data_IF_881089810484
#
_entry.id   IF_881089810484
#
_cell.length_a   1.000
_cell.length_b   1.000
_cell.length_c   1.000
_cell.angle_alpha   90.00
_cell.angle_beta   90.00
_cell.angle_gamma   90.00
#
_symmetry.space_group_name_H-M   'P 1'
#
loop_
_entity.id
_entity.type
_entity.pdbx_description
1 polymer ?
#
# COMPACT_ATOMS: atom_id res chain seq x y z
N UNK A 1 -3.29 -20.96 0.11
CA UNK A 1 -2.68 -20.57 -0.98
C UNK A 1 -1.63 -19.56 -0.72
N UNK A 2 -0.60 -18.85 -0.86
CA UNK A 2 -0.08 -17.69 -0.53
C UNK A 2 -1.05 -17.05 -2.04
N UNK A 3 -1.48 -15.41 -2.17
CA UNK A 3 -1.64 -14.25 -2.28
C UNK A 3 -0.57 -13.61 -3.44
N UNK A 4 0.29 -13.53 -2.48
CA UNK A 4 1.77 -12.72 -2.79
C UNK A 4 2.92 -14.11 -2.77
N UNK A 5 3.57 -13.92 -3.75
CA UNK A 5 4.82 -14.74 -3.42
C UNK A 5 6.26 -14.10 -4.36
N UNK A 6 7.18 -13.93 -3.42
CA UNK A 6 8.43 -13.37 -4.17
C UNK A 6 9.68 -14.05 -3.49
N UNK A 7 9.80 -14.44 -4.74
CA UNK A 7 11.54 -15.24 -4.97
C UNK A 7 12.51 -14.39 -5.61
N UNK A 8 13.88 -14.67 -4.91
CA UNK A 8 15.39 -13.28 -5.18
C UNK A 8 15.23 -12.33 -5.69
N UNK A 9 14.21 -11.48 -4.89
CA UNK A 9 13.87 -10.09 -5.64
C UNK A 9 14.80 -9.04 -5.21
N UNK A 10 15.60 -8.57 -6.43
CA UNK A 10 16.27 -7.89 -5.93
C UNK A 10 15.85 -6.00 -7.05
N UNK A 11 16.66 -4.89 -5.99
CA UNK A 11 16.88 -3.72 -6.69
C UNK A 11 18.16 -2.84 -6.04
N UNK A 12 18.81 -2.36 -7.20
CA UNK A 12 19.60 -1.42 -6.60
C UNK A 12 19.62 -0.23 -7.86
N UNK A 13 20.37 0.74 -7.16
CA UNK A 13 20.41 2.26 -7.79
C UNK A 13 22.12 2.66 -8.23
N UNK A 14 21.89 3.47 -9.56
CA UNK A 14 23.38 3.77 -9.60
C UNK A 14 23.80 4.63 -8.82
N UNK A 15 25.10 4.69 -8.23
CA UNK A 15 25.62 5.69 -7.31
C UNK A 15 26.81 7.23 -8.60
N UNK A 16 26.05 8.27 -7.64
CA UNK A 16 27.13 9.64 -9.01
C UNK A 16 28.50 9.10 -9.25
N UNK A 17 28.68 8.41 -8.52
CA UNK A 17 30.42 8.18 -8.50
C UNK A 17 31.01 7.22 -9.31
N UNK A 18 29.67 6.40 -9.54
CA UNK A 18 30.46 5.02 -10.03
C UNK A 18 29.92 4.13 -9.42
N UNK A 19 29.40 2.88 -9.35
CA UNK A 19 29.32 1.46 -8.73
C UNK A 19 27.98 1.16 -8.24
N UNK A 20 26.82 0.71 -7.78
CA UNK A 20 25.66 0.37 -7.43
C UNK A 20 25.71 0.41 -6.15
N UNK A 21 24.36 0.71 -5.43
CA UNK A 21 23.73 0.54 -3.90
C UNK A 21 22.77 -0.53 -4.54
N UNK A 22 22.28 -1.74 -3.52
CA UNK A 22 21.42 -2.81 -3.39
C UNK A 22 20.68 -2.42 -2.33
N UNK A 23 19.17 -1.69 -2.39
CA UNK A 23 18.27 -1.05 -1.96
C UNK A 23 17.76 -2.40 -1.26
N UNK A 24 17.36 -3.68 -2.04
CA UNK A 24 16.38 -4.66 -2.00
C UNK A 24 16.55 -5.72 -2.28
N UNK A 25 17.33 -6.84 -1.75
CA UNK A 25 17.63 -8.04 -1.68
C UNK A 25 16.85 -9.33 -0.66
N UNK A 26 15.34 -9.92 -1.05
CA UNK A 26 15.33 -10.56 -0.57
C UNK A 26 15.00 -11.56 -1.15
N UNK A 27 14.83 -12.78 -0.50
CA UNK A 27 15.36 -14.63 -0.97
C UNK A 27 14.19 -14.98 -0.99
N UNK A 28 13.28 -14.72 0.16
CA UNK A 28 11.65 -15.13 -0.81
C UNK A 28 10.72 -14.67 0.65
N UNK A 29 9.26 -14.29 0.26
CA UNK A 29 8.34 -13.74 1.09
C UNK A 29 7.32 -13.78 0.81
N UNK A 30 6.05 -14.40 1.20
CA UNK A 30 4.76 -14.99 1.22
C UNK A 30 3.90 -14.68 1.97
N UNK A 31 2.56 -13.73 1.84
CA UNK A 31 1.26 -12.92 1.96
C UNK A 31 0.66 -14.45 1.83
N UNK A 32 -0.30 -14.45 2.59
CA UNK A 32 -1.70 -15.29 2.36
C UNK A 32 -2.50 -14.33 2.09
N UNK A 33 -3.94 -15.09 1.27
CA UNK A 33 -5.07 -14.25 1.20
C UNK A 33 -5.91 -13.73 2.51
N UNK A 34 -6.39 -12.44 3.07
CA UNK A 34 -6.74 -11.74 4.04
C UNK A 34 -5.75 -11.54 4.91
N UNK A 35 -4.86 -12.26 5.01
CA UNK A 35 -3.41 -12.04 5.96
C UNK A 35 -3.65 -10.98 6.46
N UNK A 36 -3.18 -10.16 7.32
CA UNK A 36 -2.40 -9.01 8.23
C UNK A 36 -1.21 -8.81 8.68
N UNK A 37 -0.45 -8.72 8.19
CA UNK A 37 1.23 -8.58 8.30
C UNK A 37 1.78 -6.68 8.65
N UNK A 38 2.42 -6.83 9.20
CA UNK A 38 3.01 -5.56 9.30
C UNK A 38 4.97 -5.90 9.02
N UNK A 39 5.53 -5.20 8.96
CA UNK A 39 6.85 -5.03 8.56
C UNK A 39 7.44 -4.05 9.48
N UNK A 40 8.07 -4.42 10.79
CA UNK A 40 9.04 -3.67 11.25
C UNK A 40 10.45 -3.34 10.22
N UNK A 41 11.07 -1.59 10.56
CA UNK A 41 12.59 -1.48 9.65
C UNK A 41 11.95 0.39 10.19
N UNK A 42 13.64 0.28 9.99
CA UNK A 42 14.15 1.81 10.29
C UNK A 42 14.02 2.76 8.70
N UNK A 43 14.04 3.80 8.72
CA UNK A 43 14.10 4.81 7.32
C UNK A 43 14.80 4.59 6.74
N UNK A 44 14.88 4.50 5.51
CA UNK A 44 15.59 4.90 5.13
C UNK A 44 16.52 2.83 4.62
N UNK A 45 15.74 2.35 5.31
CA UNK A 45 15.87 0.29 5.21
C UNK A 45 15.39 0.05 3.72
N UNK A 46 14.67 0.42 2.53
CA UNK A 46 14.14 0.33 1.34
C UNK A 46 13.19 -0.22 1.35
N UNK A 47 11.92 0.22 3.01
CA UNK A 47 10.88 -0.74 2.79
C UNK A 47 9.87 0.26 1.81
N UNK A 48 10.01 1.18 1.43
CA UNK A 48 9.02 1.88 0.33
C UNK A 48 9.24 1.44 -1.02
N UNK A 49 10.86 1.32 -1.06
CA UNK A 49 11.17 0.50 -2.83
C UNK A 49 10.66 -0.76 -2.84
N UNK A 50 10.15 -1.79 -1.65
CA UNK A 50 10.10 -2.76 -1.25
C UNK A 50 8.79 -3.00 -2.00
N UNK A 51 7.40 -2.16 -1.46
CA UNK A 51 6.36 -1.92 -1.45
C UNK A 51 5.86 -1.84 -3.08
N UNK A 52 7.13 -0.54 -3.57
CA UNK A 52 6.69 -0.40 -4.94
C UNK A 52 7.17 -1.65 -5.88
N UNK A 53 8.01 -2.41 -5.65
CA UNK A 53 8.33 -3.63 -6.11
C UNK A 53 6.84 -4.34 -6.34
N UNK A 54 6.47 -4.29 -4.77
CA UNK A 54 5.02 -5.38 -4.98
C UNK A 54 3.80 -4.68 -5.73
N UNK A 55 3.98 -3.36 -5.97
CA UNK A 55 2.97 -2.76 -6.13
C UNK A 55 3.20 -2.61 -7.91
N UNK A 56 4.25 -3.08 -8.43
CA UNK A 56 4.66 -3.09 -9.92
C UNK A 56 4.77 -1.46 -10.31
N UNK A 57 4.74 -0.63 -9.69
CA UNK A 57 5.25 0.95 -9.87
C UNK A 57 6.96 1.28 -10.38
N UNK A 58 7.61 -0.01 -9.45
CA UNK A 58 9.31 -0.36 -9.71
C UNK A 58 9.46 -1.62 -9.90
N UNK A 59 10.28 -1.93 -11.48
CA UNK A 59 10.44 -2.94 -11.88
C UNK A 59 11.88 -3.49 -11.39
N UNK A 60 11.62 -4.54 -10.73
CA UNK A 60 13.27 -5.66 -10.27
C UNK A 60 13.85 -5.52 -11.23
N UNK A 61 15.10 -5.68 -10.61
CA UNK A 61 16.35 -6.20 -11.65
C UNK A 61 16.31 -7.41 -11.66
N UNK A 62 15.99 -8.36 -10.49
CA UNK A 62 15.98 -9.83 -10.32
C UNK A 62 15.00 -10.29 -9.46
N UNK A 63 14.50 -11.62 -9.79
CA UNK A 63 13.84 -11.85 -8.91
C UNK A 63 12.12 -12.23 -10.02
N UNK A 64 11.11 -12.81 -8.83
CA UNK A 64 9.95 -12.89 -9.33
C UNK A 64 8.67 -12.31 -8.74
N UNK A 65 7.82 -11.92 -8.78
CA UNK A 65 6.45 -11.04 -8.08
C UNK A 65 5.73 -12.07 -8.57
N UNK A 66 5.27 -12.98 -7.44
CA UNK A 66 3.76 -13.60 -7.85
C UNK A 66 2.67 -12.91 -7.46
N UNK A 67 1.65 -12.49 -7.94
CA UNK A 67 0.32 -11.97 -7.04
C UNK A 67 -0.79 -12.51 -7.97
N UNK A 68 -1.09 -13.51 -6.82
CA UNK A 68 -2.63 -14.04 -7.46
C UNK A 68 -2.88 -14.99 -8.30
N UNK A 69 -1.18 -15.91 -8.40
CA UNK A 69 -0.92 -16.73 -9.52
C UNK A 69 -0.23 -15.44 -10.99
N UNK A 70 -0.37 -14.41 -10.86
CA UNK A 70 -0.09 -13.42 -12.01
C UNK A 70 1.52 -13.07 -11.92
N UNK A 71 2.94 -13.41 -12.50
CA UNK A 71 4.30 -13.01 -12.33
C UNK A 71 4.17 -11.35 -12.96
N UNK A 72 4.21 -10.48 -11.83
CA UNK A 72 4.57 -8.89 -12.53
C UNK A 72 5.76 -8.58 -12.79
N UNK A 73 6.72 -9.20 -12.46
CA UNK A 73 8.03 -9.37 -13.08
C UNK A 73 7.86 -9.60 -14.62
N UNK A 74 7.25 -10.52 -15.08
CA UNK A 74 7.61 -11.17 -16.27
C UNK A 74 6.31 -9.71 -17.30
N UNK A 75 5.74 -9.27 -16.83
CA UNK A 75 4.79 -8.01 -17.29
C UNK A 75 5.42 -7.16 -17.84
N UNK A 76 4.67 -6.64 -19.24
CA UNK A 76 5.41 -4.85 -19.45
C UNK A 76 4.84 -4.00 -18.65
N UNK A 77 5.10 -2.64 -18.42
CA UNK A 77 4.70 -2.37 -17.97
C UNK A 77 3.03 -1.35 -17.96
N UNK A 78 2.01 -2.14 -19.09
CA UNK A 78 1.01 -1.60 -19.22
C UNK A 78 0.06 -2.85 -18.44
N UNK A 79 0.71 -4.35 -19.01
CA UNK A 79 0.00 -5.07 -17.45
C UNK A 79 0.16 -5.14 -16.68
N UNK A 80 1.56 -4.30 -16.23
CA UNK A 80 1.37 -4.14 -14.19
C UNK A 80 0.57 -3.08 -14.10
N UNK A 81 0.63 -2.29 -14.97
CA UNK A 81 -0.90 -1.07 -14.47
C UNK A 81 -1.64 -1.32 -13.93
N UNK A 82 -2.43 -2.36 -15.16
CA UNK A 82 -3.68 -3.40 -15.00
C UNK A 82 -3.98 -3.73 -13.98
N UNK A 83 -2.32 -4.82 -13.37
CA UNK A 83 -3.09 -5.72 -12.44
C UNK A 83 -3.09 -4.53 -11.36
N UNK A 84 -2.09 -3.71 -11.11
CA UNK A 84 -1.95 -2.53 -10.12
C UNK A 84 -3.44 -2.16 -9.96
N UNK A 85 -3.77 -1.57 -11.07
CA UNK A 85 -5.20 -0.78 -10.85
C UNK A 85 -6.44 -1.67 -10.46
N UNK A 86 -6.56 -3.13 -11.06
CA UNK A 86 -7.04 -4.04 -10.74
C UNK A 86 -7.05 -4.72 -9.18
N UNK A 87 -6.19 -4.96 -8.77
CA UNK A 87 -5.82 -5.76 -7.61
C UNK A 87 -5.01 -5.21 -6.31
N UNK A 88 -4.71 -4.32 -6.52
CA UNK A 88 -4.08 -3.67 -5.28
C UNK A 88 -3.96 -2.69 -5.25
N UNK A 89 -4.49 -2.28 -3.43
CA UNK A 89 -4.76 -0.74 -2.91
C UNK A 89 -3.54 0.04 -2.46
N UNK A 90 -3.47 1.23 -2.54
CA UNK A 90 -1.82 1.88 -1.93
C UNK A 90 -2.69 2.83 -0.82
N UNK A 91 -2.08 2.70 0.24
CA UNK A 91 -1.91 4.08 1.28
C UNK A 91 -0.96 4.25 1.07
N UNK A 92 -0.07 5.35 1.00
CA UNK A 92 0.71 6.69 1.17
C UNK A 92 0.50 6.94 2.29
N UNK A 93 1.95 7.02 2.82
CA UNK A 93 2.30 8.18 4.06
C UNK A 93 2.00 9.60 4.28
N UNK A 94 2.00 10.27 2.23
CA UNK A 94 1.31 11.47 2.35
C UNK A 94 0.23 12.13 1.71
N UNK A 95 -0.77 10.50 2.15
CA UNK A 95 -2.22 10.88 1.31
C UNK A 95 -2.42 10.30 -0.13
N UNK A 96 -1.78 11.84 -0.72
CA UNK A 96 -1.33 11.85 -2.21
C UNK A 96 -2.94 11.75 -2.80
N UNK A 97 -3.22 12.94 -2.26
CA UNK A 97 -4.59 13.33 -2.42
C UNK A 97 -4.81 13.98 -3.85
N UNK A 98 -5.32 14.30 -4.63
CA UNK A 98 -5.44 15.32 -5.38
C UNK A 98 -5.99 17.09 -5.50
N UNK A 99 -5.58 17.81 -4.97
CA UNK A 99 -6.43 19.17 -4.50
C UNK A 99 -7.18 19.52 -5.39
N UNK A 100 -7.64 19.53 -6.50
CA UNK A 100 -8.05 20.21 -7.48
C UNK A 100 -9.71 19.21 -7.63
N UNK A 101 -9.62 18.30 -6.94
CA UNK A 101 -10.86 16.70 -7.27
C UNK A 101 -11.29 16.85 -5.67
N UNK A 102 -12.77 16.90 -5.74
CA UNK A 102 -13.15 16.88 -4.52
C UNK A 102 -13.29 15.23 -4.36
N UNK A 103 -13.45 14.75 -2.49
CA UNK A 103 -13.53 13.78 -2.06
C UNK A 103 -13.62 12.85 -2.87
N UNK A 104 -15.20 12.73 -3.64
CA UNK A 104 -16.24 11.78 -4.19
C UNK A 104 -14.69 11.37 -5.65
N UNK A 105 -14.56 12.40 -6.17
CA UNK A 105 -13.40 12.33 -7.21
C UNK A 105 -11.91 11.90 -6.88
N UNK A 106 -11.79 12.06 -6.52
CA UNK A 106 -10.41 11.47 -5.61
C UNK A 106 -10.81 10.05 -4.98
N UNK A 107 -11.49 9.15 -5.10
CA UNK A 107 -12.03 8.03 -4.71
C UNK A 107 -12.58 7.42 -6.05
N UNK A 108 -13.30 8.12 -7.08
CA UNK A 108 -13.48 7.87 -8.45
C UNK A 108 -12.35 7.28 -8.96
N UNK A 109 -11.38 8.62 -9.05
CA UNK A 109 -10.07 8.27 -9.88
C UNK A 109 -9.14 6.86 -9.74
N UNK A 110 -9.04 6.46 -8.18
CA UNK A 110 -9.13 5.21 -7.93
C UNK A 110 -9.44 3.99 -8.94
N UNK A 111 -10.70 4.14 -9.65
CA UNK A 111 -11.28 3.23 -10.31
C UNK A 111 -11.32 3.51 -11.62
N UNK A 112 -11.25 4.63 -12.13
CA UNK A 112 -10.79 5.25 -12.99
C UNK A 112 -10.09 4.22 -14.29
N UNK A 113 -8.82 3.62 -13.43
CA UNK A 113 -7.58 2.66 -14.38
C UNK A 113 -8.37 1.16 -14.02
N UNK A 114 -8.95 1.00 -13.39
CA UNK A 114 -9.25 -0.54 -13.25
C UNK A 114 -10.84 -0.93 -13.68
N UNK A 115 -11.67 -1.13 -12.89
CA UNK A 115 -12.94 -1.64 -13.36
C UNK A 115 -14.07 -0.60 -13.52
N UNK A 116 -13.65 0.50 -13.97
CA UNK A 116 -14.32 1.30 -14.43
C UNK A 116 -15.41 2.51 -12.79
N UNK A 117 -15.56 3.54 -13.18
CA UNK A 117 -15.63 4.64 -12.27
C UNK A 117 -17.49 4.05 -11.76
N UNK A 118 -17.46 3.62 -10.21
CA UNK A 118 -19.22 3.29 -9.65
C UNK A 118 -19.19 4.31 -8.73
N UNK A 119 -19.92 5.14 -8.89
CA UNK A 119 -20.03 6.43 -8.21
C UNK A 119 -20.77 6.11 -6.59
N UNK A 120 -21.71 5.10 -6.74
CA UNK A 120 -22.48 4.67 -5.91
C UNK A 120 -21.19 3.72 -4.49
N UNK A 121 -20.60 2.96 -5.35
CA UNK A 121 -19.21 2.50 -4.63
C UNK A 121 -18.89 3.23 -3.80
N UNK A 122 -18.44 4.62 -4.29
CA UNK A 122 -17.27 5.17 -3.48
C UNK A 122 -18.02 5.90 -2.87
N UNK A 123 -19.08 6.67 -3.02
CA UNK A 123 -20.19 7.28 -1.81
C UNK A 123 -19.89 5.94 -0.89
N UNK A 124 -20.65 4.96 -1.42
CA UNK A 124 -20.37 3.95 -0.05
C UNK A 124 -19.35 3.84 0.90
N UNK A 125 -18.14 3.77 -0.29
CA UNK A 125 -16.72 4.07 0.38
C UNK A 125 -16.64 5.04 1.75
N UNK A 126 -17.06 6.46 1.17
CA UNK A 126 -16.84 7.46 1.81
C UNK A 126 -17.75 7.44 2.94
N UNK A 127 -18.79 7.08 3.18
CA UNK A 127 -19.88 7.04 4.16
C UNK A 127 -19.26 6.08 5.33
N UNK A 128 -18.71 4.61 4.52
CA UNK A 128 -18.38 3.53 5.64
C UNK A 128 -16.76 4.47 6.17
N UNK A 129 -16.19 5.20 5.36
CA UNK A 129 -15.01 5.83 6.54
C UNK A 129 -15.39 6.98 7.81
N UNK A 130 -16.75 7.95 7.37
CA UNK A 130 -17.16 8.29 7.65
C UNK A 130 -17.49 9.43 7.44
N UNK A 131 -17.32 9.92 5.80
CA UNK A 131 -17.44 10.97 5.04
C UNK A 131 -18.35 11.56 4.48
N UNK A 132 -19.03 10.67 4.47
CA UNK A 132 -20.77 10.82 3.72
C UNK A 132 -21.43 12.09 3.51
N UNK A 133 -21.01 12.95 4.42
CA UNK A 133 -21.74 14.19 4.43
C UNK A 133 -20.49 15.56 3.63
N UNK A 134 -19.16 14.46 3.33
CA UNK A 134 -18.31 15.49 2.72
C UNK A 134 -18.01 15.38 1.45
N UNK A 135 -18.66 14.35 0.56
CA UNK A 135 -18.08 14.36 -0.38
C UNK A 135 -17.43 15.30 -2.03
N UNK A 136 -18.53 16.06 -1.80
CA UNK A 136 -17.94 17.64 -2.26
C UNK A 136 -17.17 18.76 -2.00
N UNK A 137 -16.85 17.67 -0.75
CA UNK A 137 -15.74 18.92 0.01
C UNK A 137 -14.37 18.44 -1.07
N UNK A 138 -13.37 19.43 -0.93
CA UNK A 138 -11.98 19.53 -1.52
C UNK A 138 -10.99 18.98 -0.12
N UNK A 139 -9.87 17.79 -0.70
CA UNK A 139 -8.83 17.88 0.75
C UNK A 139 -8.46 19.04 1.74
N UNK A 140 -8.28 20.13 0.57
CA UNK A 140 -7.96 21.52 1.43
C UNK A 140 -8.81 21.60 2.74
N UNK A 141 -10.10 21.76 2.88
CA UNK A 141 -11.30 21.60 3.71
C UNK A 141 -11.24 20.56 4.67
N UNK A 142 -10.32 19.36 4.82
CA UNK A 142 -10.53 18.45 5.37
C UNK A 142 -9.04 18.44 6.61
N UNK A 143 -9.43 17.92 7.80
CA UNK A 143 -8.55 17.81 8.85
C UNK A 143 -7.77 16.54 7.97
N UNK A 144 -5.89 15.94 8.71
CA UNK A 144 -5.35 15.59 8.64
C UNK A 144 -5.90 13.96 8.02
N UNK A 145 -6.63 13.86 9.80
CA UNK A 145 -7.32 12.34 9.67
C UNK A 145 -8.27 12.23 8.79
N UNK A 146 -9.26 13.44 8.59
CA UNK A 146 -10.09 13.22 7.36
C UNK A 146 -9.25 12.76 5.91
N UNK A 147 -8.37 13.36 5.68
CA UNK A 147 -7.94 13.19 4.34
C UNK A 147 -7.17 11.79 4.34
N UNK A 148 -6.78 10.94 5.72
CA UNK A 148 -6.68 9.49 5.68
C UNK A 148 -7.26 8.97 5.26
N UNK A 149 -8.91 8.98 5.69
CA UNK A 149 -9.79 8.34 5.61
C UNK A 149 -10.27 8.29 3.78
N UNK A 150 -10.21 9.04 2.77
CA UNK A 150 -10.39 9.36 1.88
C UNK A 150 -9.40 8.56 0.90
N UNK A 151 -7.82 8.42 1.59
CA UNK A 151 -6.79 7.75 0.82
C UNK A 151 -6.77 6.31 1.25
N UNK A 152 -7.70 5.90 2.45
CA UNK A 152 -8.02 4.59 2.96
C UNK A 152 -9.27 4.28 2.21
N UNK A 153 -10.73 4.87 1.67
CA UNK A 153 -11.41 4.88 1.11
C UNK A 153 -10.84 4.41 -1.08
N UNK A 154 -9.99 5.42 -0.96
CA UNK A 154 -9.62 5.56 -2.81
C UNK A 154 -8.89 3.63 -3.02
N UNK A 155 -7.77 3.38 -1.95
CA UNK A 155 -7.38 2.31 -1.50
C UNK A 155 -7.98 1.10 -1.57
N UNK A 156 -9.24 1.22 -1.28
CA UNK A 156 -10.59 -0.05 -1.42
C UNK A 156 -11.02 0.33 -3.13
N UNK A 157 -11.09 1.38 -3.40
CA UNK A 157 -12.24 1.77 -4.59
C UNK A 157 -12.31 0.63 -5.42
N UNK A 158 -11.13 -0.08 -5.80
CA UNK A 158 -11.71 -1.49 -7.25
C UNK A 158 -11.57 -2.91 -6.55
N UNK A 159 -11.81 -3.31 -4.76
CA UNK A 159 -11.98 -4.24 -4.36
C UNK A 159 -10.66 -4.97 -4.37
N UNK A 160 -9.43 -4.39 -3.85
CA UNK A 160 -8.41 -5.15 -4.06
C UNK A 160 -8.29 -6.05 -3.20
N UNK A 161 -7.19 -7.46 -3.65
CA UNK A 161 -7.31 -8.46 -2.80
C UNK A 161 -5.82 -8.04 -2.31
N UNK A 162 -5.25 -7.22 -2.34
CA UNK A 162 -4.09 -6.95 -1.41
C UNK A 162 -3.88 -5.21 -1.52
N UNK A 163 -3.93 -4.63 0.11
CA UNK A 163 -3.73 -3.45 0.30
C UNK A 163 -2.22 -3.47 0.73
N UNK A 164 -1.67 -2.46 0.01
CA UNK A 164 -0.25 -1.93 0.79
C UNK A 164 -0.50 -0.62 1.52
N UNK A 165 -0.03 -0.47 2.91
CA UNK A 165 0.52 0.65 3.93
C UNK A 165 1.62 1.16 3.66
N UNK A 166 2.26 2.20 3.20
CA UNK A 166 3.42 2.72 3.57
C UNK A 166 3.56 3.77 4.73
N UNK A 167 3.62 3.79 5.73
CA UNK A 167 3.80 3.97 7.37
C UNK A 167 2.33 5.22 7.13
N UNK A 168 1.10 4.35 7.04
CA UNK A 168 0.16 4.96 6.86
C UNK A 168 -0.59 6.23 7.94
N UNK A 169 0.86 5.77 9.20
CA UNK A 169 0.12 7.07 10.29
C UNK A 169 0.79 7.98 10.77
N UNK A 170 2.10 8.33 9.59
CA UNK A 170 3.50 8.98 9.99
C UNK A 170 2.80 10.60 10.74
N UNK A 171 1.51 10.79 9.65
CA UNK A 171 1.32 12.02 9.47
C UNK A 171 0.26 12.59 10.64
N UNK A 172 -0.10 11.15 11.44
CA UNK A 172 -1.20 11.45 12.17
C UNK A 172 -0.80 12.22 13.97
N UNK A 173 -1.17 12.49 14.80
CA UNK A 173 -0.88 12.28 15.83
C UNK A 173 -1.42 11.10 16.62
N UNK A 174 -0.96 10.97 18.04
CA UNK A 174 -1.32 9.59 18.04
C UNK A 174 -3.12 9.06 18.07
N UNK A 175 -3.94 9.98 18.98
CA UNK A 175 -5.08 9.67 18.44
C UNK A 175 -5.84 8.88 17.05
N UNK A 176 -5.45 10.16 16.50
CA UNK A 176 -5.60 9.52 15.13
C UNK A 176 -5.41 8.48 14.54
N UNK A 177 -4.29 8.34 15.11
CA UNK A 177 -3.27 6.90 14.47
C UNK A 177 -3.58 5.70 14.77
N UNK A 178 -4.17 5.55 16.04
CA UNK A 178 -4.86 4.59 16.45
C UNK A 178 -6.00 4.26 15.88
N UNK A 179 -7.15 5.49 15.36
CA UNK A 179 -8.11 5.01 14.89
C UNK A 179 -7.99 5.02 12.98
N UNK A 180 -7.38 5.52 13.03
CA UNK A 180 -6.96 5.33 11.18
C UNK A 180 -6.65 3.77 10.85
N UNK A 181 -5.47 3.33 11.80
CA UNK A 181 -5.16 1.86 11.64
C UNK A 181 -6.10 0.79 12.13
N UNK A 182 -7.08 1.20 13.35
CA UNK A 182 -8.15 0.49 13.18
C UNK A 182 -8.84 0.09 11.81
N UNK A 183 -9.42 1.16 11.49
CA UNK A 183 -10.12 1.52 10.41
C UNK A 183 -9.66 0.84 9.19
N UNK A 184 -8.25 0.77 8.90
CA UNK A 184 -7.69 0.52 7.89
C UNK A 184 -7.82 -1.30 7.78
N UNK A 185 -7.40 -1.62 9.30
CA UNK A 185 -7.50 -3.13 9.09
C UNK A 185 -8.97 -3.96 9.08
N UNK A 186 -9.76 -3.07 9.75
CA UNK A 186 -11.50 -3.68 9.75
C UNK A 186 -11.35 -3.27 8.20
N UNK A 187 -11.74 -2.62 7.10
CA UNK A 187 -12.17 -2.11 6.04
C UNK A 187 -11.17 -3.58 5.31
N UNK A 188 -10.25 -3.81 5.24
CA UNK A 188 -9.29 -4.87 4.95
C UNK A 188 -9.83 -6.06 4.76
N UNK A 189 -10.19 -6.55 6.51
CA UNK A 189 -11.12 -7.79 6.62
C UNK A 189 -12.49 -7.68 5.87
N UNK A 190 -13.34 -6.64 6.02
CA UNK A 190 -14.67 -6.65 5.49
C UNK A 190 -14.40 -6.91 3.92
N UNK A 191 -13.03 -6.62 3.22
CA UNK A 191 -13.09 -6.56 1.56
C UNK A 191 -12.27 -8.12 1.58
N UNK A 192 -12.10 -8.83 2.46
CA UNK A 192 -11.25 -9.90 2.87
C UNK A 192 -9.31 -10.05 2.04
N UNK A 193 -9.38 -8.24 1.95
CA UNK A 193 -7.95 -8.16 1.26
C UNK A 193 -7.10 -8.41 2.32
N UNK A 194 -5.88 -8.86 1.74
CA UNK A 194 -4.70 -9.37 2.38
C UNK A 194 -3.97 -8.01 2.55
N UNK A 195 -3.38 -7.18 4.27
CA UNK A 195 -2.60 -6.32 4.46
C UNK A 195 -1.54 -6.63 4.39
N UNK A 196 -0.81 -6.17 4.27
CA UNK A 196 1.11 -5.31 3.98
C UNK A 196 1.72 -4.24 4.54
N UNK A 197 1.45 -3.88 6.00
CA UNK A 197 1.66 -2.50 6.24
C UNK A 197 3.32 -2.39 6.68
N UNK A 198 4.05 -1.41 5.86
CA UNK A 198 5.62 -0.75 6.92
C UNK A 198 5.03 0.32 7.31
N UNK A 199 5.85 -0.24 8.77
CA UNK A 199 6.16 0.88 10.20
C UNK A 199 7.31 0.96 10.95
N UNK A 200 7.68 2.12 11.33
CA UNK A 200 8.64 1.96 12.85
C UNK A 200 8.06 2.19 13.58
N UNK A 201 6.77 2.44 13.82
CA UNK A 201 5.81 2.72 14.99
C UNK A 201 5.64 1.54 15.76
N UNK A 202 6.06 1.56 17.05
CA UNK A 202 5.95 0.02 17.75
C UNK A 202 4.80 0.14 18.38
N UNK A 203 3.34 1.22 18.12
CA UNK A 203 2.44 1.33 18.86
C UNK A 203 1.37 0.79 17.42
N UNK A 204 1.98 0.92 16.36
CA UNK A 204 1.43 0.50 15.27
C UNK A 204 1.52 -1.24 15.34
N UNK A 205 2.66 -1.32 15.53
CA UNK A 205 3.38 -3.07 15.40
C UNK A 205 2.44 -3.68 16.44
N UNK A 206 2.33 -2.84 17.39
CA UNK A 206 1.84 -3.88 18.21
C UNK A 206 0.09 -4.40 18.24
N UNK A 207 -0.43 -3.79 17.44
CA UNK A 207 -1.56 -4.33 16.75
C UNK A 207 -1.64 -5.56 15.86
N UNK A 208 -0.82 -5.69 15.52
CA UNK A 208 -0.28 -6.70 14.67
C UNK A 208 0.01 -8.32 15.11
N UNK A 209 -0.72 -9.41 14.95
CA UNK A 209 0.02 -10.26 15.27
C UNK A 209 1.50 -11.10 14.75
N UNK A 210 1.10 -10.52 13.63
CA UNK A 210 2.38 -11.08 12.44
C UNK A 210 3.20 -9.93 12.15
N UNK A 211 4.65 -9.63 12.72
CA UNK A 211 5.36 -8.58 13.07
C UNK A 211 7.02 -9.47 12.41
N UNK A 212 6.85 -8.91 11.10
CA UNK A 212 8.11 -9.35 10.94
C UNK A 212 9.12 -8.34 10.57
N UNK A 213 10.56 -8.35 11.16
CA UNK A 213 11.87 -7.19 10.44
C UNK A 213 12.25 -7.82 9.33
N UNK A 214 12.23 -6.40 8.68
CA UNK A 214 12.78 -5.56 7.48
C UNK A 214 14.30 -5.99 7.19
N UNK A 215 15.01 -5.59 8.25
CA UNK A 215 16.34 -6.23 8.41
C UNK A 215 16.88 -7.34 8.71
N UNK A 216 15.96 -8.37 8.60
CA UNK A 216 15.94 -9.72 8.90
C UNK A 216 15.84 -10.62 7.11
N UNK A 217 14.41 -9.93 6.86
CA UNK A 217 14.10 -10.12 5.12
C UNK A 217 15.05 -9.92 4.13
N UNK A 218 15.51 -8.45 4.45
CA UNK A 218 16.29 -7.72 3.52
C UNK A 218 17.53 -7.81 3.48
N UNK A 219 18.49 -8.53 2.58
CA UNK A 219 19.80 -8.96 3.05
C UNK A 219 20.66 -7.97 2.55
N UNK A 220 20.05 -6.65 2.00
CA UNK A 220 21.00 -5.63 1.27
C UNK A 220 21.50 -4.88 2.60
N UNK A 221 20.50 -4.77 3.66
CA UNK A 221 20.76 -3.85 5.19
C UNK A 221 22.26 -4.87 5.89
N UNK A 222 22.88 -5.96 5.21
CA UNK A 222 23.95 -6.50 5.94
C UNK A 222 24.83 -6.24 5.06
N UNK A 223 25.21 -5.71 4.24
CA UNK A 223 26.45 -5.19 3.64
C UNK A 223 26.83 -4.50 3.60
#
# INVERSE_FOLDING_TARGET
MSLLHLTGLSKAYALPGGGEHRVVDVAEFALAAGEQRALRGESGSGKTTFLHLIAGILAPDSGRIALDGRDLAALGEAGRDRVRAESIGYIFQTFNLLQGHTVLENVELGMAFGRGIDRAHAAALLQRVGLGDKLGHFPRQLSTGQQQRVAVARALANRPKLVLADEPTGNLDRKNSGEALALIREVCRENSAALLLVSHDEEVLKQFEHVQDFAVLNQAIRT
#
